data_IF_712923217755
#
_entry.id   IF_712923217755
#
_cell.length_a   1.000
_cell.length_b   1.000
_cell.length_c   1.000
_cell.angle_alpha   90.00
_cell.angle_beta   90.00
_cell.angle_gamma   90.00
#
_symmetry.space_group_name_H-M   'P 1'
#
loop_
_entity.id
_entity.type
_entity.pdbx_description
1 polymer ?
#
# COMPACT_ATOMS: atom_id res chain seq x y z
N UNK A 1 -21.85 20.51 -0.67
CA UNK A 1 -22.40 19.00 -0.34
C UNK A 1 -21.15 18.59 -1.20
N UNK A 2 -20.16 18.00 -0.98
CA UNK A 2 -18.99 17.68 -1.65
C UNK A 2 -19.02 16.82 -2.27
N UNK A 3 -18.95 16.97 -3.83
CA UNK A 3 -19.32 15.43 -4.79
C UNK A 3 -17.89 14.83 -4.80
N UNK A 4 -17.85 13.57 -4.39
CA UNK A 4 -16.19 13.29 -4.67
C UNK A 4 -16.12 13.17 -6.39
N UNK A 5 -15.05 13.61 -6.39
CA UNK A 5 -14.87 13.46 -7.85
C UNK A 5 -14.33 12.03 -8.26
N UNK A 6 -15.00 11.92 -9.69
CA UNK A 6 -14.42 9.84 -9.91
C UNK A 6 -13.37 9.61 -10.20
N UNK A 7 -12.42 10.46 -10.03
CA UNK A 7 -10.96 10.12 -9.75
C UNK A 7 -10.67 9.84 -8.20
N UNK A 8 -11.36 10.26 -7.40
CA UNK A 8 -11.03 9.91 -5.83
C UNK A 8 -11.26 8.54 -5.76
N UNK A 9 -12.52 8.36 -6.24
CA UNK A 9 -12.55 6.70 -5.57
C UNK A 9 -11.84 5.65 -7.05
N UNK A 10 -11.39 6.01 -7.64
CA UNK A 10 -10.59 5.33 -8.53
C UNK A 10 -9.02 5.42 -8.00
N UNK A 11 -8.61 6.38 -7.30
CA UNK A 11 -7.30 6.76 -6.69
C UNK A 11 -7.48 5.13 -5.21
N UNK A 12 -8.48 5.65 -4.55
CA UNK A 12 -8.64 4.99 -3.41
C UNK A 12 -8.97 3.33 -3.84
N UNK A 13 -9.58 3.09 -4.42
CA UNK A 13 -9.75 1.63 -4.88
C UNK A 13 -8.38 0.57 -5.35
N UNK A 14 -7.39 1.33 -6.24
CA UNK A 14 -6.34 1.22 -6.46
C UNK A 14 -5.26 1.22 -5.35
N UNK A 15 -5.38 1.44 -4.65
CA UNK A 15 -4.55 1.83 -3.14
C UNK A 15 -5.07 0.44 -2.42
N UNK A 16 -6.42 0.32 -2.21
CA UNK A 16 -6.72 -0.63 -1.79
C UNK A 16 -6.20 -2.02 -1.72
N UNK A 17 -6.55 -1.86 -3.47
CA UNK A 17 -6.23 -2.94 -4.27
C UNK A 17 -4.45 -3.59 -4.15
N UNK A 18 -3.97 -2.41 -4.22
CA UNK A 18 -2.57 -2.53 -3.59
C UNK A 18 -2.23 -2.81 -2.24
N UNK A 19 -2.77 -2.38 -1.27
CA UNK A 19 -2.51 -2.45 -0.28
C UNK A 19 -3.14 -4.04 0.44
N UNK A 20 -3.96 -4.79 -0.07
CA UNK A 20 -4.21 -6.08 -0.09
C UNK A 20 -2.62 -7.02 -1.20
N UNK A 21 -2.90 -6.94 -1.93
CA UNK A 21 -1.39 -7.35 -2.55
C UNK A 21 -0.33 -7.40 -1.59
N UNK A 22 -0.09 -6.21 -1.11
CA UNK A 22 1.27 -6.01 -0.68
C UNK A 22 1.12 -6.68 0.43
N UNK A 23 -0.04 -6.78 1.61
CA UNK A 23 -0.32 -7.31 2.89
C UNK A 23 -0.10 -8.73 2.35
N UNK A 24 -0.59 -9.13 1.34
CA UNK A 24 -0.07 -11.07 0.96
C UNK A 24 1.35 -10.65 0.83
N UNK A 25 1.82 -9.78 0.45
CA UNK A 25 3.42 -10.20 0.36
C UNK A 25 4.43 -10.69 1.36
N UNK A 26 3.76 -9.28 2.34
CA UNK A 26 4.90 -8.89 3.62
C UNK A 26 4.62 -9.90 4.36
N UNK A 27 3.22 -10.53 5.03
CA UNK A 27 2.87 -11.58 5.08
C UNK A 27 3.46 -12.93 4.74
N UNK A 28 3.30 -13.56 3.52
CA UNK A 28 3.83 -15.01 2.94
C UNK A 28 4.99 -14.81 2.79
N UNK A 29 5.80 -13.46 1.79
CA UNK A 29 7.13 -13.56 1.56
C UNK A 29 8.25 -13.21 2.91
N UNK A 30 7.83 -12.08 3.24
CA UNK A 30 8.65 -11.28 4.10
C UNK A 30 8.84 -11.70 5.41
N UNK A 31 7.38 -11.88 6.28
CA UNK A 31 7.20 -12.62 7.71
C UNK A 31 7.51 -14.13 7.87
N UNK A 32 6.57 -14.84 6.93
CA UNK A 32 7.04 -16.35 6.93
C UNK A 32 8.04 -16.96 6.51
N UNK A 33 8.71 -16.39 5.30
CA UNK A 33 9.92 -17.27 4.52
C UNK A 33 10.96 -16.32 5.00
N UNK A 34 10.99 -15.06 6.26
CA UNK A 34 12.11 -14.61 6.68
C UNK A 34 12.87 -13.72 6.13
N UNK A 35 11.97 -13.53 4.59
CA UNK A 35 13.15 -12.53 3.66
C UNK A 35 13.30 -11.57 3.91
N UNK A 36 14.04 -10.98 4.37
CA UNK A 36 14.48 -9.78 4.93
C UNK A 36 15.45 -9.60 3.50
N UNK A 37 15.76 -8.24 3.77
CA UNK A 37 16.72 -6.81 2.84
C UNK A 37 17.77 -7.27 3.87
N UNK A 38 19.00 -7.58 3.05
CA UNK A 38 20.58 -7.78 3.76
C UNK A 38 20.69 -6.96 4.69
N UNK A 39 20.52 -5.89 4.94
CA UNK A 39 20.60 -4.93 6.04
C UNK A 39 19.58 -4.07 7.25
N UNK A 40 18.86 -4.76 6.90
CA UNK A 40 16.82 -4.62 7.26
C UNK A 40 16.98 -5.79 8.41
N UNK A 41 15.78 -5.77 9.89
CA UNK A 41 15.39 -6.44 10.22
C UNK A 41 13.78 -6.49 9.35
N UNK A 42 13.12 -7.48 9.88
CA UNK A 42 12.09 -7.80 8.76
C UNK A 42 11.22 -6.84 9.54
N UNK A 43 10.50 -5.93 10.77
CA UNK A 43 10.00 -4.58 10.27
C UNK A 43 10.41 -3.75 9.54
N UNK A 44 11.43 -3.54 9.74
CA UNK A 44 11.83 -2.47 8.97
C UNK A 44 11.70 -2.81 7.21
N UNK A 45 12.17 -4.47 7.30
CA UNK A 45 11.90 -4.69 5.39
C UNK A 45 10.18 -4.34 5.03
N UNK A 46 9.65 -4.80 6.18
CA UNK A 46 8.26 -4.44 5.57
C UNK A 46 7.83 -2.87 5.60
N UNK A 47 7.98 -2.32 6.29
CA UNK A 47 8.06 -0.48 6.58
C UNK A 47 8.66 0.09 4.91
N UNK A 48 9.88 0.10 5.17
CA UNK A 48 11.04 0.09 3.64
C UNK A 48 9.94 -0.58 2.29
N UNK A 49 9.43 -1.38 2.21
CA UNK A 49 9.14 -1.45 1.31
C UNK A 49 7.73 -1.15 0.95
N UNK A 50 7.02 -1.54 2.07
CA UNK A 50 5.37 -0.54 1.85
C UNK A 50 5.56 1.07 1.63
N UNK A 51 6.73 1.55 2.02
CA UNK A 51 7.13 2.90 1.40
C UNK A 51 7.69 2.93 0.24
N UNK A 52 8.41 2.47 -0.66
CA UNK A 52 8.49 2.07 -2.16
C UNK A 52 7.63 1.53 -2.94
N UNK A 53 6.88 0.66 -2.27
CA UNK A 53 5.47 0.42 -3.08
C UNK A 53 4.64 1.63 -3.45
N UNK A 54 4.07 2.31 -2.24
CA UNK A 54 2.93 3.17 -1.94
C UNK A 54 3.51 4.74 -2.71
N UNK A 55 5.11 4.89 -3.15
CA UNK A 55 5.26 5.92 -4.16
C UNK A 55 5.85 5.66 -5.21
N UNK A 56 6.22 4.67 -5.45
CA UNK A 56 6.11 3.85 -6.73
C UNK A 56 4.95 4.07 -7.22
N UNK A 57 3.47 3.76 -6.32
CA UNK A 57 2.42 3.39 -6.99
C UNK A 57 1.62 5.25 -7.25
N UNK A 58 1.84 5.56 -6.11
CA UNK A 58 1.61 7.51 -6.36
C UNK A 58 2.08 8.24 -7.97
N UNK A 59 3.71 8.07 -8.35
CA UNK A 59 4.33 8.14 -9.59
C UNK A 59 3.13 7.44 -10.38
N UNK A 60 2.96 6.10 -10.25
CA UNK A 60 1.94 5.20 -11.44
C UNK A 60 0.86 5.74 -11.84
N UNK A 61 0.31 6.12 -10.76
CA UNK A 61 -1.54 6.87 -10.55
C UNK A 61 -1.33 8.17 -11.26
N UNK A 62 -0.79 8.72 -10.96
CA UNK A 62 -0.55 10.55 -11.22
C UNK A 62 -0.22 10.40 -12.98
N UNK A 63 0.83 9.59 -13.59
CA UNK A 63 0.85 9.10 -14.98
C UNK A 63 -0.27 8.35 -15.85
N UNK A 64 -1.25 7.31 -15.10
CA UNK A 64 -2.49 6.57 -15.80
C UNK A 64 -3.88 7.41 -15.37
N UNK A 65 -3.47 8.84 -14.24
CA UNK A 65 -5.04 9.39 -14.15
C UNK A 65 -4.77 10.87 -14.66
N UNK A 66 -3.50 11.02 -15.53
CA UNK A 66 -3.60 12.68 -16.14
C UNK A 66 -3.62 13.98 -14.80
N UNK A 67 -3.42 13.37 -13.69
CA UNK A 67 -3.63 14.41 -12.71
C UNK A 67 -2.58 15.10 -12.53
N UNK A 68 -3.02 16.59 -12.04
CA UNK A 68 -2.34 17.41 -11.92
C UNK A 68 -1.66 18.16 -10.72
N UNK A 69 -2.02 16.91 -10.14
CA UNK A 69 -1.02 17.65 -8.64
C UNK A 69 -0.43 15.75 -7.90
N UNK A 70 0.55 15.29 -8.05
CA UNK A 70 1.24 14.50 -7.19
C UNK A 70 0.69 14.83 -5.68
N UNK A 71 0.96 15.62 -4.98
CA UNK A 71 0.31 15.66 -3.65
C UNK A 71 -0.90 14.97 -3.16
N UNK A 72 -1.90 16.08 -4.20
CA UNK A 72 -3.60 15.09 -3.86
C UNK A 72 -3.22 13.85 -3.99
N UNK A 73 -2.84 12.67 -5.35
CA UNK A 73 -2.99 11.71 -5.78
C UNK A 73 -2.60 11.04 -4.19
N UNK A 74 -0.78 11.39 -3.85
CA UNK A 74 -0.67 11.17 -2.39
C UNK A 74 -0.98 11.12 -1.14
N UNK A 75 -1.83 11.90 -0.61
CA UNK A 75 -2.82 12.34 0.33
C UNK A 75 -3.92 11.20 0.48
N UNK A 76 -4.69 11.50 -0.88
CA UNK A 76 -5.69 10.80 -0.58
C UNK A 76 -5.41 8.58 -0.68
N UNK A 77 -4.65 8.57 -0.83
CA UNK A 77 -4.63 7.03 -1.29
C UNK A 77 -3.35 6.21 0.05
N UNK A 78 -3.39 7.78 1.16
CA UNK A 78 -2.14 6.65 2.44
C UNK A 78 -3.09 6.02 2.98
N UNK A 79 -4.06 6.44 3.90
CA UNK A 79 -4.71 5.99 4.55
C UNK A 79 -5.25 4.40 4.26
N UNK A 80 -6.01 4.48 2.78
CA UNK A 80 -6.48 3.32 2.22
C UNK A 80 -5.48 2.31 2.19
N UNK A 81 -4.15 2.50 1.49
CA UNK A 81 -3.07 2.32 1.50
C UNK A 81 -2.49 1.05 2.86
N UNK A 82 -2.39 1.81 3.76
CA UNK A 82 -1.82 1.54 4.91
C UNK A 82 -2.53 0.91 5.83
N UNK A 83 -3.98 1.39 6.06
CA UNK A 83 -4.87 0.70 6.23
C UNK A 83 -5.20 -1.09 5.93
N UNK A 84 -5.51 -1.39 4.41
CA UNK A 84 -5.89 -1.96 4.13
C UNK A 84 -4.52 -3.03 4.09
N UNK A 85 -3.06 -3.01 3.81
CA UNK A 85 -2.73 -3.93 4.22
C UNK A 85 -2.16 -4.33 5.25
N UNK A 86 -2.03 -3.44 6.10
CA UNK A 86 -1.84 -3.76 7.77
C UNK A 86 -3.27 -4.79 8.21
N UNK A 87 -4.98 -4.12 7.65
CA UNK A 87 -5.92 -5.21 8.33
C UNK A 87 -5.36 -6.57 7.33
N UNK A 88 -5.15 -6.93 6.51
CA UNK A 88 -5.13 -8.07 5.86
C UNK A 88 -3.86 -8.76 6.27
N UNK A 89 -2.35 -8.39 6.33
CA UNK A 89 -1.47 -8.60 6.98
C UNK A 89 -2.00 -9.19 8.28
N UNK A 90 -2.59 -8.19 9.84
CA UNK A 90 -3.00 -9.10 11.12
C UNK A 90 -4.07 -9.89 10.60
N UNK A 91 -5.04 -10.09 9.56
CA UNK A 91 -5.94 -10.55 9.53
C UNK A 91 -5.45 -12.08 9.00
N UNK A 92 -3.97 -12.34 8.37
CA UNK A 92 -3.22 -13.28 7.95
C UNK A 92 -2.41 -13.76 9.26
N UNK A 93 -2.11 -12.99 9.76
CA UNK A 93 -1.07 -13.43 11.31
C UNK A 93 -2.34 -13.56 12.47
N UNK A 94 -3.23 -13.66 12.57
CA UNK A 94 -4.29 -13.80 13.43
C UNK A 94 -4.78 -15.59 13.23
N UNK A 95 -4.98 -15.54 11.49
CA UNK A 95 -5.27 -16.65 11.06
C UNK A 95 -4.57 -18.02 10.97
N UNK A 96 -2.89 -17.55 10.75
CA UNK A 96 -1.97 -18.59 10.38
C UNK A 96 -1.02 -18.17 10.87
N UNK A 97 -0.69 -17.55 11.75
CA UNK A 97 0.29 -17.25 13.10
C UNK A 97 1.60 -16.40 12.72
#
# INVERSE_FOLDING_TARGET
>A
MFKPSKLDDRVVIMRAVLGIIYGFISYFLIYKLNIALLTLDLSSTIWVLAGIVYVGSAFYIQYWSRSRSLFLVFIRGLLTFYATWLAIFLTLYDLLG
#
